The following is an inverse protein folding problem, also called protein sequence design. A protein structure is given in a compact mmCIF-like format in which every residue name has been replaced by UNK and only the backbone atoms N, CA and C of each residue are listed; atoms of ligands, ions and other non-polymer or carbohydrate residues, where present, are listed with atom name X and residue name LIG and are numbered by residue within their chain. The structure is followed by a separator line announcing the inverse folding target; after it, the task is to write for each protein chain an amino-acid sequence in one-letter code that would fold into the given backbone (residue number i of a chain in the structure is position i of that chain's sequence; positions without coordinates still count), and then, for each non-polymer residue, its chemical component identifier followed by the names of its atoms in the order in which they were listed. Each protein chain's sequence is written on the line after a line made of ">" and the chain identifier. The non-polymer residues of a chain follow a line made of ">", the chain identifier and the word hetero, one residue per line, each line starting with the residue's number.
data_IF_088353137329
#
_entry.id   IF_088353137329
#
_cell.length_a   1.000
_cell.length_b   1.000
_cell.length_c   1.000
_cell.angle_alpha   90.00
_cell.angle_beta   90.00
_cell.angle_gamma   90.00
#
_symmetry.space_group_name_H-M   'P 1'
#
loop_
_entity.id
_entity.type
_entity.pdbx_description
1 polymer ?
#
# COMPACT_ATOMS: atom_id res chain seq x y z
N UNK A 1 -18.78 -10.89 -4.90
CA UNK A 1 -18.06 -9.16 -4.03
C UNK A 1 -18.22 -7.95 -5.50
N UNK A 2 -18.15 -7.09 -4.87
CA UNK A 2 -18.36 -5.56 -5.64
C UNK A 2 -16.60 -5.33 -6.59
N UNK A 3 -16.44 -4.56 -7.53
CA UNK A 3 -15.64 -4.32 -7.59
C UNK A 3 -14.55 -3.86 -6.84
N UNK A 4 -15.13 -2.65 -6.79
CA UNK A 4 -13.94 -1.91 -5.01
C UNK A 4 -13.90 -2.86 -4.28
N UNK A 5 -14.79 -4.21 -4.12
CA UNK A 5 -14.50 -4.38 -2.71
C UNK A 5 -13.51 -5.85 -3.27
N UNK A 6 -13.21 -6.06 -4.38
CA UNK A 6 -11.98 -6.91 -4.93
C UNK A 6 -10.75 -6.48 -4.67
N UNK A 7 -10.82 -4.98 -5.24
CA UNK A 7 -9.51 -3.82 -5.04
C UNK A 7 -9.00 -3.84 -3.96
N UNK A 8 -9.92 -3.67 -3.18
CA UNK A 8 -9.56 -3.42 -1.79
C UNK A 8 -8.06 -4.43 -1.00
N UNK A 9 -9.13 -6.01 -1.09
CA UNK A 9 -8.54 -6.83 -0.79
C UNK A 9 -6.98 -7.00 -1.60
N UNK A 10 -7.00 -6.72 -2.95
CA UNK A 10 -5.91 -7.01 -3.73
C UNK A 10 -4.94 -5.36 -3.28
N UNK A 11 -5.59 -4.63 -2.76
CA UNK A 11 -4.33 -3.37 -1.75
C UNK A 11 -3.85 -4.18 -0.37
N UNK A 12 -4.21 -4.06 0.31
CA UNK A 12 -4.64 -4.80 1.70
C UNK A 12 -3.23 -6.25 1.41
N UNK A 13 -3.74 -7.19 0.41
CA UNK A 13 -2.32 -8.40 0.58
C UNK A 13 -1.37 -7.62 0.25
N UNK A 14 -1.35 -6.39 -0.66
CA UNK A 14 0.38 -5.95 -1.25
C UNK A 14 0.90 -5.30 -0.45
N UNK A 15 -0.07 -4.49 0.74
CA UNK A 15 -0.07 -3.84 2.01
C UNK A 15 0.75 -4.92 2.80
N UNK A 16 0.39 -6.01 3.09
CA UNK A 16 0.88 -6.76 3.94
C UNK A 16 2.35 -8.04 3.50
N UNK A 17 2.39 -8.15 1.86
CA UNK A 17 3.46 -8.82 1.39
C UNK A 17 4.59 -7.89 1.08
N UNK A 18 4.45 -6.52 1.21
CA UNK A 18 5.64 -5.53 1.20
C UNK A 18 6.29 -5.16 2.69
N UNK A 19 5.06 -5.05 3.57
CA UNK A 19 5.64 -4.75 5.11
C UNK A 19 6.72 -5.75 5.37
N UNK A 20 6.20 -7.17 5.46
CA UNK A 20 6.69 -8.29 5.65
C UNK A 20 8.14 -8.62 5.44
N UNK A 21 8.39 -8.36 3.47
CA UNK A 21 9.73 -7.96 2.66
C UNK A 21 10.19 -6.83 3.49
N UNK A 22 10.05 -5.67 3.79
CA UNK A 22 10.37 -4.45 4.19
C UNK A 22 10.76 -4.92 5.69
N UNK A 23 10.23 -5.42 6.34
CA UNK A 23 10.76 -5.95 7.76
C UNK A 23 11.77 -7.01 7.59
N UNK A 24 12.04 -7.73 7.26
CA UNK A 24 12.38 -8.76 6.82
C UNK A 24 13.95 -8.43 6.31
N UNK A 25 13.86 -7.49 5.28
CA UNK A 25 14.78 -6.75 4.65
C UNK A 25 15.88 -5.39 5.49
N UNK A 26 15.02 -4.73 6.52
CA UNK A 26 15.36 -3.84 7.25
C UNK A 26 15.05 -3.86 8.41
N UNK A 27 15.60 -5.29 9.67
CA UNK A 27 14.87 -5.11 10.57
C UNK A 27 15.33 -4.41 11.43
N UNK A 28 16.04 -3.40 11.40
CA UNK A 28 16.45 -2.00 12.07
C UNK A 28 15.68 -1.28 11.84
N UNK A 29 14.63 -0.87 11.02
CA UNK A 29 13.21 -0.16 10.80
C UNK A 29 12.44 -0.73 11.60
N UNK A 30 12.85 -0.56 13.05
CA UNK A 30 11.47 -0.52 13.81
C UNK A 30 10.63 0.41 14.43
N UNK A 31 10.86 1.46 14.53
CA UNK A 31 10.09 2.79 14.67
C UNK A 31 8.86 2.97 13.87
N UNK A 32 8.07 1.91 14.28
CA UNK A 32 6.40 1.89 13.22
C UNK A 32 5.83 3.61 13.92
N UNK A 33 6.03 4.17 14.43
CA UNK A 33 5.05 5.59 14.84
C UNK A 33 6.11 6.94 14.34
N UNK A 34 7.01 7.00 14.29
CA UNK A 34 8.09 8.34 13.73
C UNK A 34 8.95 7.97 12.50
N UNK A 35 9.14 6.71 11.78
CA UNK A 35 9.75 6.33 11.21
C UNK A 35 11.38 6.48 11.35
N UNK A 36 11.90 6.89 12.16
CA UNK A 36 12.75 8.02 12.17
C UNK A 36 14.60 6.89 12.01
N UNK A 37 14.37 5.55 12.26
CA UNK A 37 15.15 4.66 11.71
C UNK A 37 15.06 3.61 10.60
N UNK A 38 14.48 4.29 9.82
CA UNK A 38 13.76 3.94 8.22
C UNK A 38 14.45 4.44 7.23
N UNK A 39 14.79 3.31 6.11
CA UNK A 39 15.96 3.99 5.50
C UNK A 39 14.68 5.04 3.99
N UNK A 40 15.36 6.22 3.49
CA UNK A 40 14.51 7.12 2.83
C UNK A 40 13.92 6.25 1.69
N UNK A 41 15.14 5.56 0.98
CA UNK A 41 14.72 4.43 -0.23
C UNK A 41 15.25 3.06 -0.34
N UNK A 42 14.77 2.70 -0.95
CA UNK A 42 15.29 1.15 -1.09
C UNK A 42 14.77 0.21 -2.18
N UNK A 43 14.95 -0.67 -2.38
CA UNK A 43 14.32 -1.79 -3.35
C UNK A 43 13.85 -3.14 -2.06
N UNK A 44 12.63 -3.81 -3.10
CA UNK A 44 12.30 -4.97 -2.13
C UNK A 44 12.20 -6.13 -2.85
N UNK A 45 12.04 -7.41 -3.13
CA UNK A 45 11.93 -8.50 -4.43
C UNK A 45 10.83 -9.51 -3.10
N UNK A 46 9.57 -9.26 -3.91
CA UNK A 46 8.28 -9.77 -3.52
C UNK A 46 7.57 -10.70 -4.26
N UNK A 47 7.70 -12.05 -3.77
CA UNK A 47 7.25 -12.97 -5.11
C UNK A 47 7.81 -13.08 -6.34
N UNK A 48 9.24 -12.57 -6.75
CA UNK A 48 9.98 -12.59 -7.54
C UNK A 48 9.67 -11.13 -8.17
N UNK A 49 8.66 -10.45 -8.17
CA UNK A 49 8.16 -8.83 -8.44
C UNK A 49 9.69 -8.16 -7.53
N UNK A 50 9.96 -7.24 -8.27
CA UNK A 50 11.11 -6.05 -8.18
C UNK A 50 10.21 -4.91 -7.75
N UNK A 51 10.38 -4.10 -6.29
CA UNK A 51 9.54 -3.11 -5.73
C UNK A 51 10.20 -2.27 -5.28
N UNK A 52 10.64 -0.60 -6.03
CA UNK A 52 11.63 0.29 -5.44
C UNK A 52 10.58 1.29 -4.07
N UNK A 53 11.24 1.54 -3.26
CA UNK A 53 10.01 2.20 -2.19
C UNK A 53 10.91 3.52 -1.54
N UNK A 54 10.14 4.59 -1.24
CA UNK A 54 10.39 5.79 -1.28
C UNK A 54 9.75 6.20 0.30
N UNK A 55 10.42 6.74 1.30
CA UNK A 55 9.84 7.10 2.50
C UNK A 55 9.46 8.78 2.40
N UNK A 56 8.10 9.26 2.40
CA UNK A 56 7.83 10.63 2.77
C UNK A 56 6.91 10.56 3.80
N UNK A 57 7.42 11.84 4.36
CA UNK A 57 6.23 11.98 6.19
C UNK A 57 6.51 10.99 7.54
N UNK A 58 5.40 10.38 7.23
CA UNK A 58 5.90 8.81 7.88
C UNK A 58 4.98 7.72 7.50
N UNK A 59 5.39 7.73 6.53
CA UNK A 59 5.24 6.78 5.59
C UNK A 59 6.00 6.20 4.03
N UNK A 60 5.55 5.31 3.33
CA UNK A 60 6.70 4.62 2.54
C UNK A 60 5.59 4.64 1.31
N UNK A 61 5.86 4.74 0.40
CA UNK A 61 5.63 4.71 -1.05
C UNK A 61 5.98 3.66 -1.70
N UNK A 62 5.48 2.55 -2.39
CA UNK A 62 6.26 1.37 -2.86
C UNK A 62 5.28 1.40 -4.75
N UNK A 63 6.18 1.10 -5.28
CA UNK A 63 5.96 0.85 -6.74
C UNK A 63 6.40 -0.10 -7.57
N UNK A 64 6.02 -1.18 -8.20
CA UNK A 64 6.29 -2.45 -8.64
C UNK A 64 6.89 -1.58 -10.00
N UNK A 65 7.93 -2.30 -10.23
CA UNK A 65 9.49 -2.08 -11.02
C UNK A 65 9.08 -2.93 -12.44
N UNK A 66 8.94 -4.20 -12.02
CA UNK A 66 9.19 -5.60 -12.57
C UNK A 66 7.87 -6.65 -11.76
N UNK A 67 7.14 -7.45 -12.62
CA UNK A 67 6.63 -7.24 -14.11
C UNK A 67 5.63 -5.88 -14.05
N UNK A 68 5.49 -5.70 -15.57
CA UNK A 68 4.23 -4.50 -15.80
C UNK A 68 3.15 -6.09 -15.31
N UNK A 69 1.70 -4.65 -15.02
CA UNK A 69 1.60 -3.63 -15.67
C UNK A 69 2.18 -2.93 -14.09
N UNK A 70 2.31 -1.39 -13.72
CA UNK A 70 3.25 -1.00 -12.57
C UNK A 70 1.97 -0.82 -11.97
N UNK A 71 2.34 -0.89 -10.49
CA UNK A 71 2.00 -0.88 -9.95
C UNK A 71 2.39 0.10 -8.23
N UNK A 72 1.03 0.70 -7.82
CA UNK A 72 1.38 1.94 -7.04
C UNK A 72 0.72 1.09 -5.26
N UNK A 73 1.40 1.51 -4.17
CA UNK A 73 1.11 1.09 -2.79
C UNK A 73 1.73 2.00 -2.20
N UNK A 74 0.10 3.03 -1.63
CA UNK A 74 0.23 3.97 -0.65
C UNK A 74 0.28 3.36 0.48
N UNK A 75 1.54 3.60 1.62
CA UNK A 75 1.47 3.58 2.89
C UNK A 75 1.55 4.73 3.76
N UNK A 76 0.83 5.94 3.31
CA UNK A 76 1.19 7.38 3.55
C UNK A 76 1.05 7.78 5.17
N UNK A 77 0.28 6.79 5.64
CA UNK A 77 0.24 7.11 7.45
C UNK A 77 0.12 5.70 8.36
N UNK A 78 0.37 5.80 9.37
CA UNK A 78 0.42 3.98 10.09
C UNK A 78 1.01 3.19 9.58
N UNK A 79 2.17 2.82 9.14
CA UNK A 79 2.49 2.31 7.89
C UNK A 79 2.87 0.64 8.84
N UNK A 80 2.86 0.37 9.70
CA UNK A 80 2.84 -0.85 10.56
C UNK A 80 1.15 -1.31 10.25
N UNK A 81 0.14 -1.10 10.04
CA UNK A 81 -1.16 -1.41 9.81
C UNK A 81 -1.49 -1.31 8.25
N UNK A 82 -1.51 -2.86 8.08
CA UNK A 82 -1.72 -3.21 6.77
C UNK A 82 -3.07 -3.07 6.34
N UNK A 83 -4.11 -3.32 8.06
CA UNK A 83 -5.18 -3.57 7.27
C UNK A 83 -5.92 -1.98 7.21
N UNK A 84 -4.99 -1.36 7.17
CA UNK A 84 -5.56 0.16 6.72
C UNK A 84 -6.03 0.34 5.69
N UNK A 85 -7.33 1.21 5.05
CA UNK A 85 -7.26 1.67 3.36
C UNK A 85 -8.05 2.34 3.87
N UNK A 86 -7.49 3.85 3.18
CA UNK A 86 -8.58 4.85 2.65
C UNK A 86 -8.63 5.45 1.28
N UNK A 87 -9.27 6.12 1.03
CA UNK A 87 -10.01 6.64 -0.25
C UNK A 87 -8.54 6.99 -1.51
N UNK A 88 -7.77 7.68 -0.49
CA UNK A 88 -6.73 8.00 -0.92
C UNK A 88 -5.50 6.45 -1.86
N UNK A 89 -5.18 5.85 -0.69
CA UNK A 89 -4.43 4.38 -0.92
C UNK A 89 -5.29 3.58 -2.25
N UNK A 90 -6.68 3.52 -2.01
CA UNK A 90 -6.97 2.88 -3.08
C UNK A 90 -7.33 4.14 -4.22
N UNK A 91 -7.04 4.93 -4.31
CA UNK A 91 -6.92 5.78 -5.62
C UNK A 91 -5.85 5.63 -6.23
N UNK A 92 -5.23 6.39 -5.65
CA UNK A 92 -3.49 5.95 -6.04
C UNK A 92 -3.00 4.20 -6.90
N UNK A 93 -3.89 3.22 -6.16
CA UNK A 93 -3.64 1.87 -6.74
C UNK A 93 -5.10 1.54 -7.64
N UNK A 94 -5.58 2.18 -7.50
CA UNK A 94 -6.40 2.41 -9.08
C UNK A 94 -6.01 3.14 -10.40
N UNK A 95 -5.50 3.93 -10.25
CA UNK A 95 -5.05 4.84 -11.14
C UNK A 95 -3.86 3.62 -11.57
N UNK A 96 -2.54 3.90 -10.61
CA UNK A 96 -1.32 2.83 -11.16
C UNK A 96 -1.74 1.04 -12.26
N UNK A 97 -2.86 1.01 -12.06
CA UNK A 97 -3.94 -0.05 -12.63
C UNK A 97 -4.35 0.71 -14.05
N UNK A 98 -4.12 1.97 -14.26
CA UNK A 98 -5.07 2.31 -15.11
C UNK A 98 -6.48 2.63 -15.23
N UNK A 99 -6.59 2.56 -14.23
CA UNK A 99 -8.36 2.37 -13.88
C UNK A 99 -8.47 4.42 -13.11
N UNK A 100 -9.42 4.90 -13.87
CA UNK A 100 -9.79 5.81 -13.38
C UNK A 100 -11.04 5.72 -12.18
N UNK A 101 -11.00 6.68 -11.33
CA UNK A 101 -11.90 6.86 -10.34
C UNK A 101 -12.21 7.99 -9.47
N UNK A 102 -13.58 8.52 -9.35
CA UNK A 102 -13.60 9.49 -8.37
C UNK A 102 -13.41 9.31 -7.12
N UNK A 103 -13.18 10.49 -6.64
CA UNK A 103 -13.25 10.61 -4.90
C UNK A 103 -14.46 10.27 -4.44
N UNK A 104 -15.46 10.33 -4.50
CA UNK A 104 -16.32 9.89 -4.13
C UNK A 104 -16.97 8.39 -4.36
N UNK A 105 -16.49 8.00 -5.30
CA UNK A 105 -16.90 6.31 -5.53
C UNK A 105 -15.57 5.53 -4.48
N UNK A 106 -14.61 5.72 -4.55
CA UNK A 106 -13.25 5.52 -3.37
C UNK A 106 -13.96 5.43 -1.97
N UNK A 107 -14.36 6.76 -1.66
CA UNK A 107 -14.83 6.98 -0.38
C UNK A 107 -15.81 6.49 0.43
N UNK A 108 -16.70 6.37 -0.68
CA UNK A 108 -17.88 5.33 -0.19
C UNK A 108 -17.75 3.89 -0.49
N UNK A 109 -16.75 2.80 -1.09
CA UNK A 109 -16.43 1.75 -1.10
C UNK A 109 -15.33 1.79 0.06
N UNK A 110 -14.55 2.62 0.33
CA UNK A 110 -13.82 2.18 1.80
C UNK A 110 -14.81 2.55 2.99
N UNK A 111 -16.12 3.10 3.09
CA UNK A 111 -16.90 3.45 3.99
C UNK A 111 -17.83 1.62 3.90
N UNK A 112 -18.18 1.59 2.46
CA UNK A 112 -18.21 0.36 2.70
C UNK A 112 -17.76 -0.76 3.44
N UNK A 113 -16.62 -0.89 2.70
CA UNK A 113 -14.97 -1.90 3.51
C UNK A 113 -15.64 -2.07 4.99
N UNK A 114 -15.05 -0.86 5.48
CA UNK A 114 -15.07 -0.69 6.97
C UNK A 114 -16.53 -1.20 7.91
N UNK A 115 -17.20 -0.63 7.22
CA UNK A 115 -18.68 -1.00 8.04
C UNK A 115 -18.80 -2.93 7.82
N UNK A 116 -18.11 -3.62 6.67
CA UNK A 116 -18.57 -4.72 6.78
C UNK A 116 -16.98 -6.00 8.22
N UNK A 117 -16.13 -4.84 8.16
CA UNK A 117 -14.78 -5.71 8.88
C UNK A 117 -15.12 -5.05 10.10
N UNK A 118 -15.86 -4.30 11.10
CA UNK A 118 -16.15 -3.97 12.30
C UNK A 118 -16.89 -4.97 12.98
#
# INVERSE_FOLDING_TARGET
>A
MSFYSSKIHELLNFQHQLLSAFSQSYPQANDFTHLLNFPRSGMLVVDGQRWKFAKHGVGLRFEREEPVPHLVVEMHDQFGDCAKVDWWRLTLFLESMGIATQRADAERAVLEHNRRTQ
#
